data_IF_897734855278
#
_entry.id   IF_897734855278
#
_cell.length_a   1.000
_cell.length_b   1.000
_cell.length_c   1.000
_cell.angle_alpha   90.00
_cell.angle_beta   90.00
_cell.angle_gamma   90.00
#
_symmetry.space_group_name_H-M   'P 1'
#
loop_
_entity.id
_entity.type
_entity.pdbx_description
1 polymer ?
#
# COMPACT_ATOMS: atom_id res chain seq x y z
N UNK A 1 -18.02 17.25 -3.91
CA UNK A 1 -16.81 18.00 -4.00
C UNK A 1 -16.06 18.15 -2.68
N UNK A 2 -15.65 17.93 -2.02
CA UNK A 2 -15.28 18.21 -0.52
C UNK A 2 -13.79 18.68 -0.89
N UNK A 3 -13.73 20.50 -0.34
CA UNK A 3 -12.87 21.11 -0.26
C UNK A 3 -11.58 20.50 0.82
N UNK A 4 -11.91 19.20 1.00
CA UNK A 4 -11.08 19.14 2.31
C UNK A 4 -9.86 17.78 2.38
N UNK A 5 -9.68 17.62 0.82
CA UNK A 5 -8.73 16.10 0.49
C UNK A 5 -7.53 16.98 -0.23
N UNK A 6 -7.04 18.05 -0.60
CA UNK A 6 -5.94 19.18 -0.98
C UNK A 6 -5.19 19.31 -0.34
N UNK A 7 -4.98 19.46 0.98
CA UNK A 7 -4.00 19.69 2.09
C UNK A 7 -2.83 18.54 2.31
N UNK A 8 -2.67 18.12 1.23
CA UNK A 8 -1.42 16.82 1.65
C UNK A 8 -0.83 16.59 0.44
N UNK A 9 -1.19 16.54 -0.87
CA UNK A 9 -0.52 16.17 -1.92
C UNK A 9 0.95 16.94 -2.12
N UNK A 10 1.44 17.39 -1.23
CA UNK A 10 2.50 18.22 -1.09
C UNK A 10 3.78 17.21 0.16
N UNK A 11 3.14 16.12 0.57
CA UNK A 11 3.50 15.05 1.48
C UNK A 11 3.65 13.57 0.07
N UNK A 12 3.71 14.20 -0.91
CA UNK A 12 4.13 12.75 -1.75
C UNK A 12 5.38 12.00 -1.89
N UNK A 13 6.41 12.80 -0.60
CA UNK A 13 8.01 12.50 0.07
C UNK A 13 7.47 11.25 0.85
N UNK A 14 6.21 10.82 1.17
CA UNK A 14 6.11 10.04 1.90
C UNK A 14 5.30 8.79 1.15
N UNK A 15 4.56 9.26 0.51
CA UNK A 15 4.43 8.20 -0.66
C UNK A 15 5.18 7.16 -1.18
N UNK A 16 6.35 7.26 -1.26
CA UNK A 16 7.53 6.90 -1.21
C UNK A 16 7.95 5.47 -0.59
N UNK A 17 7.21 5.26 0.67
CA UNK A 17 7.68 4.70 1.22
C UNK A 17 6.19 3.71 1.10
N UNK A 18 5.16 3.97 0.39
CA UNK A 18 3.70 3.27 0.34
C UNK A 18 3.80 2.54 0.29
N UNK A 19 4.36 2.30 -1.10
CA UNK A 19 4.09 0.51 -2.26
C UNK A 19 5.47 0.00 -2.53
N UNK A 20 5.50 -1.13 -3.62
CA UNK A 20 6.84 -1.40 -3.92
C UNK A 20 6.68 -0.97 -5.56
N UNK A 21 6.00 -0.06 -5.97
CA UNK A 21 5.83 0.31 -6.96
C UNK A 21 6.47 2.04 -7.04
N UNK A 22 6.31 2.45 -6.01
CA UNK A 22 7.15 4.00 -5.96
C UNK A 22 8.30 3.86 -4.74
N UNK A 23 9.00 2.54 -4.44
CA UNK A 23 9.95 2.42 -4.21
C UNK A 23 10.93 2.23 -5.51
N UNK A 24 10.44 1.00 -6.67
CA UNK A 24 11.12 0.78 -7.89
C UNK A 24 11.24 2.26 -8.55
N UNK A 25 10.41 3.01 -8.46
CA UNK A 25 10.60 4.77 -9.56
C UNK A 25 11.35 5.15 -8.48
N UNK A 26 11.63 5.16 -7.17
CA UNK A 26 12.40 6.17 -6.62
C UNK A 26 14.14 5.58 -6.73
N UNK A 27 14.15 3.91 -6.45
CA UNK A 27 15.26 3.04 -7.46
C UNK A 27 15.75 3.49 -8.31
N UNK A 28 15.34 3.65 -9.36
CA UNK A 28 15.24 3.79 -11.06
C UNK A 28 15.63 5.45 -11.30
N UNK A 29 14.81 6.12 -10.34
CA UNK A 29 15.56 7.92 -10.26
C UNK A 29 16.81 7.96 -10.10
N UNK A 30 16.93 7.53 -8.62
CA UNK A 30 17.86 7.99 -7.70
C UNK A 30 19.60 6.92 -8.65
N UNK A 31 18.75 6.01 -9.32
CA UNK A 31 20.31 4.91 -9.82
C UNK A 31 20.91 6.22 -11.64
N UNK A 32 19.39 6.53 -11.93
CA UNK A 32 19.91 7.51 -13.12
C UNK A 32 20.64 8.74 -12.38
N UNK A 33 20.19 9.77 -11.55
CA UNK A 33 21.01 10.28 -10.59
C UNK A 33 22.10 9.89 -10.40
N UNK A 34 22.86 8.78 -10.18
CA UNK A 34 24.09 8.61 -9.31
C UNK A 34 25.03 8.03 -10.96
N UNK A 35 23.88 7.57 -12.37
CA UNK A 35 24.48 7.56 -13.07
C UNK A 35 25.14 8.14 -14.36
N UNK A 36 24.86 9.46 -13.90
CA UNK A 36 25.42 10.86 -14.37
C UNK A 36 26.63 11.06 -13.68
N UNK A 37 26.17 11.23 -12.14
CA UNK A 37 27.41 11.30 -11.05
C UNK A 37 28.72 10.76 -11.50
N UNK A 38 28.35 9.57 -11.21
CA UNK A 38 29.97 8.69 -11.26
C UNK A 38 30.24 8.66 -12.87
N UNK A 39 29.37 8.94 -14.21
CA UNK A 39 29.78 8.82 -15.17
C UNK A 39 30.42 7.66 -15.74
N UNK A 40 32.00 7.48 -15.83
CA UNK A 40 32.60 6.66 -16.70
C UNK A 40 33.49 5.88 -15.52
N UNK A 41 33.08 6.18 -14.49
CA UNK A 41 33.52 5.28 -13.36
C UNK A 41 32.93 3.58 -13.07
N UNK A 42 31.57 3.64 -13.67
CA UNK A 42 30.62 3.00 -13.64
C UNK A 42 31.09 1.47 -14.39
N UNK A 43 30.93 0.86 -13.87
CA UNK A 43 30.77 -0.89 -14.00
C UNK A 43 30.05 -1.74 -14.47
N UNK A 44 29.24 -1.70 -13.59
CA UNK A 44 28.01 -2.50 -13.72
C UNK A 44 26.60 -1.91 -13.16
N UNK A 45 25.03 -1.90 -13.78
CA UNK A 45 24.24 -1.36 -12.46
C UNK A 45 23.30 -2.67 -13.05
N UNK A 46 22.65 -3.36 -11.95
CA UNK A 46 21.68 -3.98 -11.77
C UNK A 46 20.35 -3.22 -11.32
N UNK A 47 19.65 -2.93 -12.50
CA UNK A 47 18.06 -2.27 -12.11
C UNK A 47 17.23 -3.07 -11.44
N UNK A 48 17.62 -4.36 -11.26
CA UNK A 48 16.49 -4.82 -10.98
C UNK A 48 16.62 -5.62 -9.36
N UNK A 49 18.17 -5.52 -8.97
CA UNK A 49 18.51 -5.63 -7.68
C UNK A 49 18.71 -4.11 -6.84
N UNK A 50 18.57 -3.10 -7.66
CA UNK A 50 19.19 -1.90 -7.10
C UNK A 50 20.79 -1.51 -6.81
N UNK A 51 21.78 -2.60 -7.17
CA UNK A 51 22.64 -2.41 -7.14
C UNK A 51 23.44 -1.66 -8.20
N UNK A 52 24.46 -1.25 -8.28
CA UNK A 52 25.66 -0.84 -9.02
C UNK A 52 27.22 -0.68 -8.32
N UNK A 53 27.99 -1.12 -9.28
CA UNK A 53 29.44 -1.28 -8.98
C UNK A 53 30.04 0.21 -10.20
N UNK A 54 31.38 0.62 -9.07
CA UNK A 54 32.03 1.28 -9.26
C UNK A 54 33.62 1.33 -9.50
N UNK A 55 34.15 1.78 -10.31
CA UNK A 55 35.72 2.42 -9.71
C UNK A 55 36.18 3.22 -8.33
N UNK A 56 36.39 2.92 -7.28
CA UNK A 56 36.69 3.89 -6.17
C UNK A 56 37.61 3.88 -5.73
N UNK A 57 38.52 5.02 -5.17
CA UNK A 57 40.10 4.83 -4.75
C UNK A 57 40.18 4.98 -3.00
N UNK A 58 40.38 4.17 -2.55
CA UNK A 58 41.11 4.24 -1.17
C UNK A 58 42.13 5.23 -0.79
N UNK A 59 41.52 6.64 -0.50
CA UNK A 59 42.80 7.51 -0.52
C UNK A 59 43.83 7.15 1.07
N UNK A 60 43.46 6.50 2.04
CA UNK A 60 44.40 5.87 3.42
C UNK A 60 45.53 4.64 2.95
N UNK A 61 44.41 3.52 1.68
CA UNK A 61 45.12 2.58 1.42
C UNK A 61 46.06 2.82 0.17
N UNK A 62 45.53 4.13 -0.69
CA UNK A 62 46.45 4.32 -1.71
C UNK A 62 46.38 3.10 -2.57
N UNK A 63 45.43 2.85 -2.95
CA UNK A 63 44.66 1.83 -4.09
C UNK A 63 43.14 1.59 -4.30
N UNK A 64 43.13 1.84 -5.98
CA UNK A 64 42.01 1.59 -6.59
C UNK A 64 41.10 0.04 -5.94
N UNK A 65 39.76 0.31 -6.03
CA UNK A 65 38.89 -0.88 -5.73
C UNK A 65 37.85 -0.71 -6.48
N UNK A 66 37.25 -1.58 -6.20
CA UNK A 66 35.25 -1.56 -6.23
C UNK A 66 34.53 -1.36 -5.92
N UNK A 67 33.89 -0.50 -6.05
CA UNK A 67 32.97 -0.07 -4.66
C UNK A 67 31.71 -0.82 -4.98
N UNK A 68 30.64 -1.17 -4.41
CA UNK A 68 29.88 -1.82 -4.49
C UNK A 68 28.45 -1.24 -3.66
N UNK A 69 27.73 -0.55 -4.12
CA UNK A 69 27.02 0.10 -3.76
C UNK A 69 25.41 -0.31 -3.91
N UNK A 70 24.59 -0.53 -2.96
CA UNK A 70 23.15 -1.06 -2.67
C UNK A 70 22.42 0.52 -2.66
N UNK A 71 21.59 0.73 -3.73
CA UNK A 71 20.50 2.35 -3.71
C UNK A 71 19.46 2.35 -2.76
N UNK A 72 19.24 1.14 -2.16
CA UNK A 72 18.20 0.91 -1.10
C UNK A 72 18.84 1.69 0.32
N UNK A 73 20.35 1.53 0.43
CA UNK A 73 20.43 2.11 1.45
C UNK A 73 20.64 3.99 1.51
N UNK A 74 21.41 3.92 0.08
CA UNK A 74 21.46 5.64 -0.35
C UNK A 74 19.86 5.77 -0.07
N UNK A 75 19.02 5.09 -0.53
CA UNK A 75 17.77 5.86 -0.12
C UNK A 75 17.65 6.44 1.25
N UNK A 76 17.94 5.33 1.98
CA UNK A 76 17.74 5.08 3.27
C UNK A 76 18.57 6.81 4.25
N UNK A 77 19.65 6.63 3.39
CA UNK A 77 20.48 7.59 4.39
C UNK A 77 19.73 9.32 3.75
N UNK A 78 19.43 9.42 2.45
CA UNK A 78 18.64 10.41 1.97
C UNK A 78 17.72 10.65 3.12
N UNK A 79 17.12 9.39 3.24
CA UNK A 79 15.87 9.83 4.14
C UNK A 79 15.85 10.64 5.56
N UNK A 80 17.07 9.67 5.99
CA UNK A 80 17.54 10.10 7.35
C UNK A 80 18.06 11.70 7.69
N UNK A 81 18.73 11.89 6.40
CA UNK A 81 19.30 13.06 6.19
C UNK A 81 18.45 14.05 5.41
N UNK A 82 18.96 14.71 4.31
CA UNK A 82 17.94 15.92 3.74
C UNK A 82 16.69 15.60 3.37
N UNK A 83 16.25 14.95 3.10
CA UNK A 83 14.24 14.53 2.91
C UNK A 83 13.77 14.92 4.15
N UNK A 84 14.26 14.09 4.95
CA UNK A 84 13.37 14.83 6.42
C UNK A 84 13.63 15.93 6.96
N UNK A 85 14.16 16.91 6.43
CA UNK A 85 14.97 18.64 7.07
C UNK A 85 13.77 19.07 5.96
N UNK A 86 13.39 18.52 3.85
CA UNK A 86 12.45 19.36 3.40
C UNK A 86 11.66 19.07 3.91
N UNK A 87 10.66 18.38 4.72
CA UNK A 87 9.78 17.21 5.13
C UNK A 87 9.39 18.61 5.93
N UNK A 88 10.24 18.44 6.98
CA UNK A 88 10.01 19.57 7.90
C UNK A 88 10.07 20.58 7.95
N UNK A 89 10.54 21.37 6.92
CA UNK A 89 10.29 22.82 6.04
C UNK A 89 9.14 22.93 5.25
N UNK A 90 8.83 21.77 5.02
CA UNK A 90 7.27 22.34 3.97
C UNK A 90 5.98 21.95 4.74
N UNK A 91 6.24 21.08 5.80
CA UNK A 91 5.41 21.12 7.40
C UNK A 91 5.13 22.57 7.78
N UNK A 92 6.08 23.06 8.34
CA UNK A 92 6.25 24.24 9.21
C UNK A 92 5.27 25.63 8.10
N UNK A 93 5.93 25.45 7.10
CA UNK A 93 5.73 26.50 5.84
C UNK A 93 3.64 26.16 5.38
N UNK A 94 2.99 24.71 5.46
CA UNK A 94 1.90 24.65 5.06
C UNK A 94 0.94 24.90 7.16
N UNK A 95 1.49 25.04 8.05
CA UNK A 95 1.12 24.95 9.54
C UNK A 95 0.97 26.30 9.34
N UNK A 96 2.14 27.34 9.13
CA UNK A 96 1.89 28.77 8.93
C UNK A 96 0.55 29.51 8.37
N UNK A 97 0.69 29.07 6.97
CA UNK A 97 -0.36 29.17 5.78
C UNK A 97 -1.73 28.71 6.56
N UNK A 98 -2.47 27.45 7.15
CA UNK A 98 -3.20 27.47 7.69
C UNK A 98 -3.81 27.83 8.64
N UNK A 99 -2.55 29.02 9.50
CA UNK A 99 -3.14 30.11 10.47
C UNK A 99 -3.46 31.21 9.91
N UNK A 100 -2.27 31.33 8.58
CA UNK A 100 -2.92 32.80 7.90
C UNK A 100 -4.23 32.55 7.26
N UNK A 101 -4.86 31.46 7.19
CA UNK A 101 -6.44 31.58 6.48
C UNK A 101 -7.56 31.24 7.51
N UNK A 102 -7.03 31.28 8.48
CA UNK A 102 -7.93 30.71 9.77
C UNK A 102 -8.44 29.32 10.22
N UNK A 103 -7.91 28.76 9.29
CA UNK A 103 -7.79 27.15 9.02
C UNK A 103 -7.81 26.32 10.51
N UNK A 104 -8.46 25.51 11.32
CA UNK A 104 -7.90 24.49 12.16
C UNK A 104 -6.64 23.73 12.04
N UNK A 105 -5.94 24.01 12.38
CA UNK A 105 -4.51 23.58 12.66
C UNK A 105 -4.63 22.14 13.39
N UNK A 106 -5.35 22.10 13.88
CA UNK A 106 -5.64 20.50 14.67
C UNK A 106 -6.12 19.94 13.32
N UNK A 107 -6.57 20.28 12.50
CA UNK A 107 -6.58 18.86 11.17
C UNK A 107 -5.73 18.65 10.63
N UNK A 108 -4.72 19.21 10.40
CA UNK A 108 -3.05 19.56 9.87
C UNK A 108 -2.08 18.61 11.06
N UNK A 109 -2.34 18.56 12.08
CA UNK A 109 -1.60 17.97 13.01
C UNK A 109 -2.13 16.57 13.33
N UNK A 110 -3.25 16.25 13.30
CA UNK A 110 -3.81 15.08 13.08
C UNK A 110 -3.62 14.35 11.78
N UNK A 111 -4.14 14.61 10.65
CA UNK A 111 -3.28 14.10 9.72
C UNK A 111 -2.05 13.54 9.53
N UNK A 112 -1.17 14.58 10.03
CA UNK A 112 0.48 14.23 10.31
C UNK A 112 0.24 12.84 10.84
N UNK A 113 -0.07 13.20 12.29
CA UNK A 113 0.28 11.84 13.44
C UNK A 113 -0.61 10.67 12.57
N UNK A 114 -1.77 10.65 12.22
CA UNK A 114 -2.14 9.58 11.30
C UNK A 114 -0.97 8.70 10.36
N UNK A 115 -0.57 9.43 9.45
CA UNK A 115 0.32 9.39 8.51
C UNK A 115 1.57 8.62 9.12
N UNK A 116 2.24 10.00 10.42
CA UNK A 116 2.95 9.07 11.21
C UNK A 116 3.51 7.97 11.78
N UNK A 117 2.45 7.48 12.49
CA UNK A 117 1.81 6.46 13.45
C UNK A 117 1.82 5.12 12.05
N UNK A 118 0.86 5.62 10.75
CA UNK A 118 0.92 4.59 10.05
C UNK A 118 2.85 4.06 9.38
N UNK A 119 3.70 5.09 8.82
CA UNK A 119 4.87 4.90 8.65
C UNK A 119 5.85 4.19 9.54
N UNK A 120 5.13 4.30 11.24
CA UNK A 120 6.17 3.83 11.97
C UNK A 120 5.74 2.14 12.51
N UNK A 121 4.60 1.91 12.14
CA UNK A 121 4.09 0.19 12.32
C UNK A 121 4.90 -0.23 10.84
N UNK A 122 4.80 -0.01 9.68
CA UNK A 122 5.07 -0.53 8.27
C UNK A 122 6.23 -1.62 8.57
N UNK A 123 6.41 -2.76 7.64
CA UNK A 123 7.61 -3.41 7.32
C UNK A 123 8.36 -3.06 6.09
N UNK A 124 9.73 -2.52 6.41
CA UNK A 124 10.09 -2.17 5.21
C UNK A 124 10.84 -3.20 4.36
N UNK A 125 10.64 -4.24 4.50
CA UNK A 125 11.14 -5.65 3.99
C UNK A 125 12.46 -5.56 2.84
N UNK A 126 11.70 -4.02 2.02
CA UNK A 126 12.83 -4.26 0.80
C UNK A 126 13.96 -3.35 1.14
N UNK A 127 14.10 -2.46 2.62
CA UNK A 127 15.47 -1.85 3.13
C UNK A 127 16.35 -2.48 3.90
N UNK A 128 17.67 -2.49 3.71
CA UNK A 128 18.57 -3.37 4.14
C UNK A 128 18.78 -3.02 5.83
N UNK A 129 18.34 -1.38 5.73
CA UNK A 129 18.46 -1.24 6.97
C UNK A 129 17.81 -0.26 7.39
N UNK A 130 16.93 -0.62 8.11
CA UNK A 130 15.58 -0.04 9.16
C UNK A 130 15.54 1.32 10.14
N UNK A 131 16.99 1.36 10.27
CA UNK A 131 17.09 2.54 11.18
C UNK A 131 17.62 3.45 10.94
N UNK A 132 17.32 3.93 9.24
CA UNK A 132 17.46 4.90 8.77
C UNK A 132 16.23 5.59 8.72
N UNK A 133 15.15 4.72 8.18
CA UNK A 133 13.92 5.18 8.46
C UNK A 133 13.25 5.59 9.83
N UNK A 134 13.23 4.79 10.63
CA UNK A 134 13.20 4.89 12.09
C UNK A 134 13.36 6.47 13.03
N UNK A 135 14.90 6.46 12.09
CA UNK A 135 15.40 7.89 12.80
C UNK A 135 15.18 8.95 12.05
N UNK A 136 15.13 8.56 10.58
CA UNK A 136 13.80 9.53 9.83
C UNK A 136 12.30 10.45 10.45
N UNK A 137 11.66 8.82 10.89
CA UNK A 137 10.21 9.64 11.76
C UNK A 137 10.71 10.06 12.58
N UNK A 138 11.57 9.62 13.91
CA UNK A 138 12.00 10.20 15.12
C UNK A 138 12.14 11.47 15.00
N UNK A 139 12.84 12.18 13.98
CA UNK A 139 13.40 13.09 13.92
C UNK A 139 12.28 14.73 13.67
N UNK A 140 11.37 14.17 12.49
CA UNK A 140 9.88 14.37 11.97
C UNK A 140 9.01 14.52 13.41
N UNK A 141 9.09 13.95 14.17
CA UNK A 141 8.42 13.90 15.07
C UNK A 141 8.80 14.41 16.28
N UNK A 142 10.31 14.39 16.73
CA UNK A 142 10.71 15.24 17.33
C UNK A 142 10.30 16.59 17.33
N UNK A 143 10.38 17.26 16.02
CA UNK A 143 10.49 18.04 15.42
C UNK A 143 9.07 19.10 15.89
N UNK A 144 7.81 18.24 15.18
CA UNK A 144 6.38 18.98 15.43
C UNK A 144 6.03 19.29 17.03
N UNK A 145 6.94 17.91 17.89
CA UNK A 145 6.65 18.06 19.30
C UNK A 145 7.37 18.84 19.65
N UNK A 146 8.61 19.56 19.76
CA UNK A 146 9.26 20.50 20.20
C UNK A 146 8.73 21.79 20.12
N UNK A 147 8.62 22.25 18.45
CA UNK A 147 8.05 23.50 17.60
C UNK A 147 6.65 23.76 18.31
N UNK A 148 5.56 22.80 18.05
CA UNK A 148 3.92 22.88 18.43
C UNK A 148 3.52 22.27 19.52
N UNK A 149 3.93 21.53 20.11
CA UNK A 149 3.84 20.73 21.68
C UNK A 149 2.94 19.72 21.05
N UNK A 150 3.08 19.35 20.39
CA UNK A 150 2.34 18.11 19.73
C UNK A 150 2.89 16.79 19.47
N UNK A 151 2.56 15.39 20.35
CA UNK A 151 3.10 14.88 20.40
C UNK A 151 2.85 13.07 19.25
N UNK A 152 3.45 12.90 19.08
CA UNK A 152 3.53 11.78 17.61
C UNK A 152 3.82 10.83 18.46
N UNK A 153 2.89 9.63 19.67
CA UNK A 153 3.91 8.69 20.02
C UNK A 153 3.59 7.86 18.62
N UNK A 154 4.64 7.54 18.31
CA UNK A 154 5.66 6.37 17.56
C UNK A 154 5.55 5.27 17.73
N UNK A 155 5.57 3.48 17.40
CA UNK A 155 5.60 2.68 17.95
C UNK A 155 6.21 1.72 16.77
N UNK A 156 7.94 1.88 16.64
CA UNK A 156 8.65 1.01 16.21
C UNK A 156 8.54 -0.42 16.81
N UNK A 157 8.57 -1.17 15.61
CA UNK A 157 8.10 -2.50 15.89
C UNK A 157 10.00 -3.28 15.88
N UNK A 158 10.16 -3.39 17.44
CA UNK A 158 11.41 -3.35 17.62
C UNK A 158 11.54 -5.04 16.96
N UNK A 159 12.92 -4.95 16.16
CA UNK A 159 13.22 -6.44 15.81
C UNK A 159 12.87 -7.85 16.20
N UNK A 160 11.83 -8.12 15.16
CA UNK A 160 12.08 -10.01 15.36
C UNK A 160 13.01 -10.36 14.44
N UNK A 161 14.46 -9.81 15.04
CA UNK A 161 15.39 -10.65 14.50
C UNK A 161 15.34 -12.12 14.95
N UNK A 162 14.43 -12.94 14.59
CA UNK A 162 14.23 -14.46 14.69
C UNK A 162 13.08 -14.55 13.77
N UNK A 163 13.88 -15.06 12.46
CA UNK A 163 12.74 -15.89 11.53
C UNK A 163 12.51 -17.31 11.99
N UNK A 164 10.97 -17.24 11.98
CA UNK A 164 9.94 -17.83 11.72
C UNK A 164 9.57 -16.99 10.55
N UNK A 165 10.06 -17.66 9.17
CA UNK A 165 9.26 -17.44 7.89
C UNK A 165 7.73 -18.10 8.10
N UNK A 166 7.02 -16.83 8.90
CA UNK A 166 5.39 -16.40 8.79
C UNK A 166 5.42 -16.54 7.55
N UNK A 167 4.29 -17.46 6.48
CA UNK A 167 4.53 -16.94 5.48
C UNK A 167 3.75 -15.47 5.04
N UNK A 168 4.14 -14.95 4.02
CA UNK A 168 3.40 -13.02 3.51
C UNK A 168 2.05 -13.16 4.31
N UNK A 169 1.67 -12.79 5.10
CA UNK A 169 -0.20 -12.34 4.90
C UNK A 169 -0.90 -12.24 3.82
N UNK A 170 -1.77 -13.39 3.72
CA UNK A 170 -2.32 -13.16 2.57
C UNK A 170 -3.33 -12.36 2.30
N UNK A 171 -2.97 -11.67 0.91
CA UNK A 171 -3.99 -10.69 0.39
C UNK A 171 -5.37 -10.96 0.55
N UNK A 172 -6.30 -11.91 1.31
CA UNK A 172 -7.23 -12.20 1.52
C UNK A 172 -8.08 -10.87 2.52
N UNK A 173 -9.34 -10.70 2.26
CA UNK A 173 -9.74 -9.75 3.30
C UNK A 173 -9.71 -10.47 5.01
N UNK A 174 -10.39 -9.11 5.59
CA UNK A 174 -10.85 -9.46 6.51
C UNK A 174 -12.25 -9.35 6.91
N UNK A 175 -12.91 -10.32 7.50
CA UNK A 175 -14.18 -9.91 7.41
C UNK A 175 -14.32 -9.38 9.12
N UNK A 176 -15.45 -8.24 9.69
CA UNK A 176 -15.30 -7.62 10.54
C UNK A 176 -16.37 -8.62 11.92
N UNK A 177 -17.07 -9.08 11.74
CA UNK A 177 -17.49 -10.24 12.82
C UNK A 177 -16.27 -11.54 13.20
N UNK A 178 -16.27 -11.80 14.19
CA UNK A 178 -15.27 -12.81 14.57
C UNK A 178 -15.89 -13.98 14.92
N UNK A 179 -17.18 -14.10 14.08
CA UNK A 179 -18.16 -15.16 14.33
C UNK A 179 -18.00 -15.41 12.84
N UNK A 180 -18.08 -16.69 11.88
CA UNK A 180 -18.58 -16.68 10.72
C UNK A 180 -19.80 -16.95 10.21
N UNK A 181 -20.92 -16.83 11.11
CA UNK A 181 -22.22 -17.05 10.77
C UNK A 181 -22.64 -16.16 9.70
N UNK A 182 -21.95 -14.97 9.57
CA UNK A 182 -22.56 -13.78 8.44
C UNK A 182 -21.97 -14.33 6.98
N UNK A 183 -21.16 -14.79 7.37
CA UNK A 183 -19.61 -14.86 6.53
C UNK A 183 -20.48 -16.29 5.82
N UNK A 184 -20.95 -17.06 6.12
CA UNK A 184 -21.54 -18.59 5.56
C UNK A 184 -22.91 -18.37 5.20
N UNK A 185 -23.55 -17.53 6.14
CA UNK A 185 -24.93 -16.90 5.08
C UNK A 185 -24.51 -16.27 3.66
N UNK A 186 -23.93 -15.31 3.68
CA UNK A 186 -23.13 -14.59 2.38
C UNK A 186 -22.44 -15.73 1.65
N UNK A 187 -22.19 -17.04 1.60
CA UNK A 187 -21.53 -17.73 0.95
C UNK A 187 -22.71 -18.70 0.22
N UNK A 188 -23.35 -18.96 1.18
CA UNK A 188 -24.85 -19.66 0.91
C UNK A 188 -25.56 -18.82 -0.20
N UNK A 189 -25.92 -17.73 -0.03
CA UNK A 189 -27.09 -16.86 -0.66
C UNK A 189 -26.24 -16.80 -2.45
N UNK A 190 -24.64 -16.36 -2.22
CA UNK A 190 -24.04 -16.35 -3.35
C UNK A 190 -24.06 -17.24 -4.11
N UNK A 191 -23.71 -18.54 -3.42
CA UNK A 191 -23.72 -19.95 -4.49
C UNK A 191 -24.74 -20.54 -4.75
N UNK A 192 -26.06 -19.96 -4.39
CA UNK A 192 -27.68 -20.56 -4.73
C UNK A 192 -28.14 -20.37 -6.51
N UNK A 193 -28.14 -20.98 -6.75
CA UNK A 193 -28.70 -20.81 -8.59
C UNK A 193 -29.45 -20.02 -8.77
N UNK A 194 -29.27 -18.70 -9.93
CA UNK A 194 -27.80 -18.71 -10.19
C UNK A 194 -26.94 -18.18 -9.83
N UNK A 195 -25.69 -19.00 -9.75
CA UNK A 195 -24.90 -18.94 -8.88
C UNK A 195 -23.91 -17.38 -9.61
N UNK A 196 -23.46 -16.81 -8.47
CA UNK A 196 -22.51 -15.39 -8.45
C UNK A 196 -21.31 -15.99 -8.28
N UNK A 197 -21.37 -16.78 -7.53
CA UNK A 197 -19.50 -17.10 -7.38
C UNK A 197 -19.76 -19.16 -7.06
N UNK A 198 -18.26 -19.59 -7.39
CA UNK A 198 -18.19 -20.85 -7.45
C UNK A 198 -16.69 -21.41 -7.05
N UNK A 199 -16.69 -21.67 -5.67
CA UNK A 199 -16.04 -22.19 -5.14
C UNK A 199 -16.24 -22.92 -3.96
N UNK A 200 -15.81 -23.68 -2.94
CA UNK A 200 -15.78 -24.07 -1.84
C UNK A 200 -16.12 -23.12 -0.63
N UNK A 201 -16.75 -23.89 0.14
CA UNK A 201 -17.40 -22.86 1.80
C UNK A 201 -16.03 -22.15 2.29
N UNK A 202 -15.12 -23.31 2.49
CA UNK A 202 -13.60 -23.32 3.32
C UNK A 202 -12.83 -22.28 2.34
N UNK A 203 -12.52 -22.33 1.13
CA UNK A 203 -11.70 -21.64 0.08
C UNK A 203 -12.60 -19.68 0.26
N UNK A 204 -14.07 -19.99 0.06
CA UNK A 204 -14.61 -18.46 1.05
C UNK A 204 -14.44 -17.60 2.34
N UNK A 205 -14.55 -19.24 3.01
CA UNK A 205 -14.14 -18.52 4.46
C UNK A 205 -12.61 -18.05 4.65
N UNK A 206 -11.75 -18.40 3.75
CA UNK A 206 -10.21 -18.35 3.81
C UNK A 206 -10.15 -17.13 2.88
N UNK A 207 -10.87 -16.65 2.48
CA UNK A 207 -11.06 -15.56 1.41
C UNK A 207 -11.16 -14.43 1.92
N UNK A 208 -11.96 -14.36 3.28
CA UNK A 208 -12.46 -13.31 4.28
C UNK A 208 -11.79 -13.63 5.70
N UNK A 209 -10.83 -14.40 6.19
CA UNK A 209 -9.97 -14.75 7.22
C UNK A 209 -8.89 -14.44 7.60
N UNK A 210 -8.36 -13.60 6.67
CA UNK A 210 -6.74 -13.30 6.81
C UNK A 210 -5.78 -14.97 6.41
N UNK A 211 -6.68 -15.88 5.48
CA UNK A 211 -5.95 -16.87 5.55
C UNK A 211 -5.48 -16.94 4.18
N UNK A 212 -4.82 -18.09 3.39
CA UNK A 212 -3.98 -18.26 2.55
C UNK A 212 -4.96 -18.90 1.58
N UNK A 213 -5.45 -18.36 0.13
CA UNK A 213 -6.39 -18.96 -0.96
C UNK A 213 -5.54 -19.42 -1.85
N UNK A 214 -5.68 -20.99 -2.18
CA UNK A 214 -4.70 -21.32 -3.39
C UNK A 214 -5.71 -21.67 -4.54
N UNK A 215 -7.00 -22.10 -4.58
CA UNK A 215 -7.86 -22.04 -6.01
C UNK A 215 -8.79 -20.53 -5.97
N UNK A 216 -9.13 -19.66 -5.13
CA UNK A 216 -9.55 -18.34 -5.28
C UNK A 216 -11.11 -18.53 -5.56
N UNK A 217 -11.76 -17.44 -5.71
CA UNK A 217 -13.38 -17.38 -5.96
C UNK A 217 -13.46 -16.95 -7.87
N UNK A 218 -14.08 -18.34 -8.02
CA UNK A 218 -14.52 -17.73 -8.90
C UNK A 218 -15.74 -17.06 -9.71
N UNK A 219 -15.84 -15.62 -10.56
CA UNK A 219 -16.60 -14.49 -10.37
C UNK A 219 -17.85 -15.42 -11.43
N UNK A 220 -18.72 -15.85 -11.44
CA UNK A 220 -20.13 -15.89 -12.46
C UNK A 220 -20.81 -15.08 -12.88
N UNK A 221 -21.02 -13.90 -12.02
CA UNK A 221 -21.56 -13.12 -12.92
C UNK A 221 -21.24 -13.04 -14.23
N UNK A 222 -22.21 -13.20 -14.95
CA UNK A 222 -21.77 -12.33 -16.80
C UNK A 222 -22.39 -11.74 -17.31
N UNK A 223 -21.96 -10.94 -18.06
CA UNK A 223 -22.37 -9.46 -19.29
C UNK A 223 -22.90 -10.39 -20.20
N UNK A 224 -23.59 -9.22 -21.09
CA UNK A 224 -23.99 -10.03 -22.78
C UNK A 224 -23.00 -11.04 -23.59
N UNK A 225 -21.86 -10.33 -23.18
CA UNK A 225 -20.52 -10.74 -23.93
C UNK A 225 -19.89 -11.96 -23.33
N UNK A 226 -20.66 -12.53 -22.67
CA UNK A 226 -19.71 -14.02 -22.23
C UNK A 226 -19.05 -13.43 -21.42
N UNK A 227 -18.53 -12.58 -20.97
CA UNK A 227 -17.35 -12.39 -19.97
C UNK A 227 -18.07 -12.02 -18.61
N UNK A 228 -17.14 -12.38 -17.75
CA UNK A 228 -17.52 -12.36 -16.36
C UNK A 228 -17.32 -10.69 -15.68
N UNK A 229 -18.37 -10.04 -15.21
CA UNK A 229 -18.91 -8.36 -14.96
C UNK A 229 -17.53 -8.32 -13.61
N UNK A 230 -16.58 -7.71 -13.91
CA UNK A 230 -15.44 -6.94 -13.41
C UNK A 230 -16.16 -5.98 -12.41
N UNK A 231 -17.31 -5.11 -13.23
CA UNK A 231 -17.75 -3.90 -12.53
C UNK A 231 -18.35 -4.01 -11.44
N UNK A 232 -19.23 -5.81 -11.50
CA UNK A 232 -19.96 -6.11 -10.44
C UNK A 232 -19.27 -6.96 -9.39
N UNK A 233 -18.02 -7.33 -9.65
CA UNK A 233 -17.18 -7.44 -8.54
C UNK A 233 -16.47 -6.90 -7.54
N UNK A 234 -16.17 -5.46 -8.36
CA UNK A 234 -15.40 -4.10 -7.89
C UNK A 234 -16.62 -3.66 -6.86
N UNK A 235 -17.72 -3.07 -7.47
CA UNK A 235 -19.30 -2.45 -6.49
C UNK A 235 -19.07 -3.66 -5.33
N UNK A 236 -19.29 -5.26 -5.69
CA UNK A 236 -19.37 -5.84 -4.47
C UNK A 236 -18.59 -5.63 -3.05
N UNK A 237 -17.10 -5.71 -3.25
CA UNK A 237 -16.17 -5.58 -2.61
C UNK A 237 -16.35 -3.70 -1.85
N UNK A 238 -16.49 -2.67 -3.36
CA UNK A 238 -16.35 -1.48 -2.36
C UNK A 238 -18.19 -1.81 -1.19
N UNK A 239 -18.96 -2.38 -1.57
CA UNK A 239 -20.18 -2.13 -0.35
C UNK A 239 -19.90 -3.10 0.58
N UNK A 240 -19.30 -4.23 0.63
CA UNK A 240 -18.64 -5.06 1.82
C UNK A 240 -17.69 -4.00 2.86
N UNK A 241 -16.70 -3.03 1.74
CA UNK A 241 -16.15 -1.81 2.40
C UNK A 241 -16.95 -0.83 3.02
N UNK A 242 -17.45 0.06 2.28
CA UNK A 242 -18.68 0.91 3.06
C UNK A 242 -19.31 0.65 3.71
N UNK A 243 -19.85 -0.65 4.19
CA UNK A 243 -20.73 -1.21 5.18
C UNK A 243 -19.80 -1.75 6.19
N UNK A 244 -18.22 -1.76 5.75
CA UNK A 244 -17.83 -1.90 7.29
C UNK A 244 -17.61 -2.95 7.68
N UNK A 245 -18.11 -4.56 6.69
CA UNK A 245 -18.36 -5.99 6.86
C UNK A 245 -17.09 -6.00 6.89
N UNK A 246 -16.09 -5.51 5.93
CA UNK A 246 -14.45 -5.76 5.45
C UNK A 246 -13.79 -4.80 6.28
N UNK A 247 -12.41 -5.16 6.50
CA UNK A 247 -11.58 -4.02 6.34
C UNK A 247 -11.34 -3.29 5.15
N UNK A 248 -11.75 -2.03 5.19
CA UNK A 248 -11.80 -1.03 4.50
C UNK A 248 -9.67 -1.52 3.62
N UNK A 249 -9.52 -1.79 2.14
CA UNK A 249 -8.54 -1.51 1.64
C UNK A 249 -7.94 0.15 1.21
N UNK A 250 -6.97 0.65 2.04
CA UNK A 250 -6.50 2.08 1.94
C UNK A 250 -6.16 2.85 0.64
N UNK A 251 -5.77 1.75 -0.46
CA UNK A 251 -5.23 2.42 -1.55
C UNK A 251 -5.93 1.29 -2.73
N UNK A 252 -5.71 2.32 -3.81
CA UNK A 252 -6.56 1.40 -5.12
C UNK A 252 -5.74 0.23 -5.53
N UNK A 253 -4.51 0.26 -5.28
CA UNK A 253 -3.44 -0.71 -5.70
C UNK A 253 -3.42 -1.78 -4.57
N UNK A 254 -3.62 -2.02 -3.23
CA UNK A 254 -4.12 -2.66 -2.17
C UNK A 254 -5.66 -3.39 -3.03
N UNK A 255 -6.29 -2.78 -3.31
CA UNK A 255 -7.91 -3.26 -3.33
C UNK A 255 -7.49 -4.35 -4.55
N UNK A 256 -6.72 -3.33 -5.46
CA UNK A 256 -6.57 -4.25 -6.64
C UNK A 256 -5.55 -5.66 -6.73
N UNK A 257 -4.26 -5.63 -5.81
CA UNK A 257 -3.84 -6.81 -5.77
C UNK A 257 -4.41 -7.83 -4.50
N UNK A 258 -5.48 -7.50 -3.36
CA UNK A 258 -6.44 -8.69 -2.70
C UNK A 258 -7.67 -9.39 -3.77
N UNK A 259 -8.40 -8.18 -5.43
CA UNK A 259 -9.04 -8.68 -5.94
C UNK A 259 -7.98 -9.89 -6.72
N UNK A 260 -7.26 -9.79 -7.19
CA UNK A 260 -6.53 -10.44 -8.10
C UNK A 260 -5.96 -12.12 -7.52
N UNK A 261 -5.72 -11.81 -5.90
CA UNK A 261 -5.42 -12.42 -5.38
C UNK A 261 -6.51 -13.45 -5.02
N UNK A 262 -7.63 -12.89 -3.93
CA UNK A 262 -9.06 -13.57 -3.91
C UNK A 262 -9.59 -14.22 -5.46
N UNK A 263 -9.93 -13.64 -5.98
CA UNK A 263 -11.07 -13.94 -7.32
C UNK A 263 -10.44 -14.42 -8.41
N UNK A 264 -11.09 -14.79 -8.98
CA UNK A 264 -11.01 -15.35 -10.38
C UNK A 264 -12.01 -15.32 -11.51
N UNK A 265 -11.92 -15.24 -12.69
CA UNK A 265 -12.70 -14.70 -13.85
C UNK A 265 -13.99 -16.11 -13.99
N UNK A 266 -14.94 -15.79 -14.62
CA UNK A 266 -15.66 -17.23 -15.09
C UNK A 266 -15.45 -18.43 -15.68
N UNK A 267 -13.64 -18.35 -16.13
CA UNK A 267 -13.07 -19.35 -16.50
C UNK A 267 -12.06 -20.11 -15.29
N UNK A 268 -11.71 -19.30 -14.27
CA UNK A 268 -11.35 -19.92 -13.45
C UNK A 268 -10.24 -19.21 -13.84
N UNK A 269 -10.13 -18.15 -14.33
CA UNK A 269 -8.07 -17.78 -14.69
C UNK A 269 -8.09 -16.29 -14.06
N UNK A 270 -6.80 -16.32 -13.72
CA UNK A 270 -6.28 -15.03 -12.90
C UNK A 270 -7.03 -13.91 -13.76
N UNK A 271 -7.48 -12.80 -12.81
CA UNK A 271 -7.91 -11.47 -13.05
C UNK A 271 -7.13 -10.80 -13.75
N UNK A 272 -7.12 -10.48 -14.81
CA UNK A 272 -6.07 -9.25 -15.87
C UNK A 272 -6.65 -7.72 -15.64
N UNK A 273 -5.93 -6.80 -15.69
CA UNK A 273 -6.41 -5.42 -16.37
C UNK A 273 -7.53 -5.36 -15.21
N UNK A 274 -7.20 -5.22 -14.04
CA UNK A 274 -8.13 -4.76 -13.07
C UNK A 274 -7.59 -2.99 -12.66
N UNK A 275 -8.67 -2.08 -13.06
CA UNK A 275 -8.09 -0.27 -12.46
C UNK A 275 -9.78 -0.37 -12.49
N UNK A 276 -9.47 0.32 -11.18
CA UNK A 276 -11.02 1.15 -10.51
C UNK A 276 -11.12 2.09 -11.38
N UNK A 277 -10.31 2.90 -11.48
CA UNK A 277 -10.36 4.35 -12.47
C UNK A 277 -11.50 4.21 -13.93
N UNK A 278 -11.36 2.87 -14.04
CA UNK A 278 -11.85 2.97 -15.54
C UNK A 278 -13.30 2.44 -15.59
N UNK A 279 -13.86 1.73 -14.42
CA UNK A 279 -14.61 0.68 -14.04
C UNK A 279 -15.86 1.13 -12.95
N UNK A 280 -15.73 2.55 -12.56
CA UNK A 280 -16.46 3.34 -12.30
C UNK A 280 -17.84 3.90 -12.89
N UNK A 281 -17.65 3.21 -13.96
CA UNK A 281 -18.81 3.83 -15.53
C UNK A 281 -20.30 3.46 -15.56
N UNK A 282 -20.51 2.58 -15.23
CA UNK A 282 -21.78 2.03 -15.03
C UNK A 282 -22.37 1.60 -13.76
N UNK A 283 -23.87 2.54 -13.61
CA UNK A 283 -24.41 2.66 -12.21
C UNK A 283 -25.46 1.52 -11.89
N UNK A 284 -25.05 0.42 -12.87
CA UNK A 284 -25.93 -0.94 -12.44
C UNK A 284 -25.13 -1.81 -13.13
N UNK A 285 -24.36 -2.22 -13.38
CA UNK A 285 -23.41 -3.35 -13.65
C UNK A 285 -24.18 -4.52 -13.65
N UNK A 286 -24.01 -5.58 -14.60
CA UNK A 286 -24.65 -7.07 -14.80
C UNK A 286 -24.33 -7.79 -13.38
N UNK A 287 -25.92 -8.39 -12.62
CA UNK A 287 -25.99 -9.26 -11.78
C UNK A 287 -25.86 -8.19 -10.49
N UNK A 288 -25.96 -6.80 -10.29
CA UNK A 288 -25.95 -6.07 -8.93
C UNK A 288 -27.20 -6.05 -8.43
N UNK A 289 -28.16 -5.83 -8.71
CA UNK A 289 -29.30 -6.10 -8.28
C UNK A 289 -29.72 -7.12 -7.38
N UNK A 290 -29.02 -8.03 -7.57
CA UNK A 290 -29.22 -9.46 -6.88
C UNK A 290 -28.39 -9.28 -6.39
N UNK A 291 -26.82 -8.73 -6.45
CA UNK A 291 -25.68 -8.91 -4.94
C UNK A 291 -26.33 -7.80 -3.97
N UNK A 292 -26.57 -6.74 -4.78
CA UNK A 292 -27.29 -5.75 -3.71
C UNK A 292 -28.55 -6.31 -2.79
N UNK A 293 -29.70 -7.21 -3.35
CA UNK A 293 -30.65 -7.92 -2.69
C UNK A 293 -29.41 -9.11 -1.33
N UNK A 294 -28.68 -9.37 -1.84
CA UNK A 294 -28.35 -10.68 -0.94
C UNK A 294 -27.60 -9.72 0.15
N UNK A 295 -26.89 -8.06 -0.58
CA UNK A 295 -25.72 -7.87 0.71
C UNK A 295 -26.87 -7.06 2.06
N UNK A 296 -28.19 -6.66 1.52
CA UNK A 296 -29.64 -6.00 2.27
C UNK A 296 -29.56 -7.02 3.21
N UNK A 297 -29.83 -8.21 2.72
CA UNK A 297 -30.23 -9.91 3.71
C UNK A 297 -29.40 -10.32 4.49
N UNK A 298 -28.28 -9.81 4.49
CA UNK A 298 -26.97 -10.17 5.44
C UNK A 298 -28.04 -10.10 6.55
#
# INVERSE_FOLDING_TARGET
MNENMDAFDHLEYFKYLDDDSSLAEIKRETMLEFHILEGNNIISIDYRTGIYKTHAYDFEANKPFINTVDIVNVIGLYLEGEKSDIIISEFDKEFKAYIQKGQDVNILLNNLKFLLRDLSRREYTNFNNLSYIYRALDKISAHIKKKYGFDCELSFKKNQSHILIEKPLPHSYKWKDSDTTSLKKLYTMLSEEPKIIDCSEETFIKAFSLSEVEDGIKWCAIGKNGQYSKQSLIQFISHLMSHQLILNKETEHLFNKALKYVFRDNKGEQIKNLSISKSNSSHRPTGWGRIENILNNL
#
